data_IF_592502171791
#
_entry.id   IF_592502171791
#
_cell.length_a   1.000
_cell.length_b   1.000
_cell.length_c   1.000
_cell.angle_alpha   90.00
_cell.angle_beta   90.00
_cell.angle_gamma   90.00
#
_symmetry.space_group_name_H-M   'P 1'
#
loop_
_entity.id
_entity.type
_entity.pdbx_description
1 polymer ?
#
# COMPACT_ATOMS: atom_id res chain seq x y z
N UNK A 1 31.10 -7.35 -3.06
CA UNK A 1 30.89 -8.27 -1.50
C UNK A 1 30.93 -7.48 -0.32
N UNK A 2 29.39 -7.94 -0.02
CA UNK A 2 28.75 -7.46 0.76
C UNK A 2 29.58 -7.60 2.61
N UNK A 3 30.61 -7.19 3.10
CA UNK A 3 31.20 -7.50 4.48
C UNK A 3 30.24 -8.23 5.55
N UNK A 4 30.07 -9.17 5.28
CA UNK A 4 29.69 -10.56 6.30
C UNK A 4 29.75 -9.78 7.71
N UNK A 5 29.65 -9.00 8.63
CA UNK A 5 29.67 -9.01 9.55
C UNK A 5 28.81 -9.96 10.82
N UNK A 6 29.34 -10.79 11.58
CA UNK A 6 28.78 -11.39 12.45
C UNK A 6 27.59 -10.78 13.16
N UNK A 7 26.32 -10.93 13.13
CA UNK A 7 24.98 -9.73 13.81
C UNK A 7 23.78 -10.45 13.28
N UNK A 8 22.99 -9.71 13.15
CA UNK A 8 21.60 -10.17 13.14
C UNK A 8 21.30 -8.77 12.63
N UNK A 9 20.70 -9.13 10.78
CA UNK A 9 20.37 -7.73 9.78
C UNK A 9 18.42 -8.31 10.29
N UNK A 10 17.94 -7.28 10.10
CA UNK A 10 16.42 -6.92 10.15
C UNK A 10 16.09 -6.24 8.20
N UNK A 11 15.41 -7.11 7.82
CA UNK A 11 14.94 -6.70 6.58
C UNK A 11 13.28 -6.46 6.85
N UNK A 12 12.66 -5.43 6.49
CA UNK A 12 10.87 -5.31 6.92
C UNK A 12 10.80 -5.10 4.89
N UNK A 13 9.75 -5.70 4.67
CA UNK A 13 9.31 -5.86 3.39
C UNK A 13 7.80 -5.69 3.31
N UNK A 14 7.46 -5.80 2.05
CA UNK A 14 6.10 -5.93 1.72
C UNK A 14 5.10 -4.38 1.57
N UNK A 15 4.11 -4.21 1.26
CA UNK A 15 3.29 -3.23 1.61
C UNK A 15 1.76 -3.90 2.14
N UNK A 16 0.94 -2.67 2.28
CA UNK A 16 0.07 -2.33 3.47
C UNK A 16 -1.48 -2.32 2.53
N UNK A 17 -1.99 -3.16 2.90
CA UNK A 17 -3.46 -3.37 2.31
C UNK A 17 -4.23 -2.02 1.49
N UNK A 18 -4.62 -1.66 0.30
CA UNK A 18 -5.26 -0.26 0.53
C UNK A 18 -6.55 -0.58 -0.73
N UNK A 19 -6.92 -1.48 -0.54
CA UNK A 19 -8.04 -2.37 -1.58
C UNK A 19 -9.47 -1.45 -0.46
N UNK A 20 -9.12 -1.16 0.63
CA UNK A 20 -10.86 -0.33 1.22
C UNK A 20 -10.62 1.31 0.56
N UNK A 21 -9.35 1.59 0.52
CA UNK A 21 -9.00 3.25 -0.25
C UNK A 21 -9.81 3.06 -1.67
N UNK A 22 -8.68 2.28 -1.93
CA UNK A 22 -9.46 2.11 -3.47
C UNK A 22 -10.59 1.55 -3.86
N UNK A 23 -11.19 0.66 -3.01
CA UNK A 23 -12.82 0.75 -3.81
C UNK A 23 -13.47 2.16 -3.43
N UNK A 24 -13.27 2.98 -1.95
CA UNK A 24 -13.91 4.27 -1.75
C UNK A 24 -13.60 5.25 -2.96
N UNK A 25 -12.39 5.15 -3.41
CA UNK A 25 -12.22 5.75 -4.70
C UNK A 25 -13.13 5.49 -5.81
N UNK A 26 -12.89 4.05 -6.06
CA UNK A 26 -13.35 3.84 -7.30
C UNK A 26 -15.17 4.32 -7.47
N UNK A 27 -16.09 3.78 -5.81
CA UNK A 27 -17.09 3.79 -6.04
C UNK A 27 -17.56 5.72 -5.95
N UNK A 28 -16.79 6.59 -5.15
CA UNK A 28 -16.48 7.87 -5.21
C UNK A 28 -16.90 8.22 -6.86
N UNK A 29 -15.65 7.49 -7.81
CA UNK A 29 -15.59 8.17 -9.11
C UNK A 29 -16.94 7.69 -9.87
N UNK A 30 -17.38 6.31 -9.58
CA UNK A 30 -18.74 5.82 -10.08
C UNK A 30 -20.00 6.82 -10.15
N UNK A 31 -19.62 7.14 -8.57
CA UNK A 31 -21.02 7.75 -8.21
C UNK A 31 -20.98 9.33 -9.16
N UNK A 32 -20.01 9.96 -9.01
CA UNK A 32 -19.43 11.09 -10.22
C UNK A 32 -19.95 10.96 -11.44
N UNK A 33 -19.96 9.89 -12.10
CA UNK A 33 -20.06 9.43 -13.40
C UNK A 33 -21.76 9.17 -13.87
N UNK A 34 -22.40 8.73 -12.88
CA UNK A 34 -23.57 8.69 -12.44
C UNK A 34 -24.25 10.12 -12.41
N UNK A 35 -23.65 10.87 -11.57
CA UNK A 35 -24.37 12.42 -11.62
C UNK A 35 -23.94 12.96 -12.82
N UNK A 36 -22.98 13.16 -13.54
CA UNK A 36 -22.63 13.45 -14.68
C UNK A 36 -23.42 13.09 -16.06
N UNK A 37 -23.84 11.87 -15.73
CA UNK A 37 -24.46 10.98 -16.91
C UNK A 37 -26.54 11.68 -16.61
N UNK A 38 -26.56 11.68 -15.15
CA UNK A 38 -27.87 12.32 -15.24
C UNK A 38 -28.05 14.19 -16.25
N UNK A 39 -26.85 14.54 -14.78
CA UNK A 39 -26.82 16.06 -15.10
C UNK A 39 -26.69 16.32 -17.04
N UNK A 40 -26.45 15.42 -17.57
CA UNK A 40 -26.14 15.12 -19.31
C UNK A 40 -27.19 14.87 -19.76
N UNK A 41 -27.78 13.77 -19.31
CA UNK A 41 -29.58 13.31 -19.77
C UNK A 41 -30.65 14.20 -20.06
N UNK A 42 -30.92 14.95 -18.60
CA UNK A 42 -32.04 15.84 -18.02
C UNK A 42 -31.59 17.38 -18.81
N UNK A 43 -30.11 18.07 -18.61
CA UNK A 43 -30.21 19.12 -18.57
C UNK A 43 -29.50 19.32 -20.14
N UNK A 44 -28.97 18.75 -20.64
CA UNK A 44 -27.60 19.42 -21.88
C UNK A 44 -28.42 18.43 -23.06
N UNK A 45 -29.14 17.72 -23.21
CA UNK A 45 -29.83 17.41 -24.20
C UNK A 45 -31.24 18.59 -24.85
N UNK A 46 -31.71 20.00 -23.80
CA UNK A 46 -32.61 20.42 -24.52
C UNK A 46 -31.42 21.66 -25.01
N UNK A 47 -31.85 22.22 -26.21
CA UNK A 47 -31.03 23.21 -26.48
C UNK A 47 -30.99 24.69 -25.58
N UNK A 48 -31.07 24.59 -24.34
CA UNK A 48 -30.76 25.83 -23.66
C UNK A 48 -29.99 25.96 -22.75
N UNK A 49 -28.94 24.66 -22.68
CA UNK A 49 -28.14 24.63 -21.88
C UNK A 49 -26.78 26.13 -21.59
N UNK A 50 -26.84 26.61 -20.33
CA UNK A 50 -25.92 27.42 -20.25
C UNK A 50 -24.45 27.08 -20.44
N UNK A 51 -23.39 27.42 -20.79
CA UNK A 51 -22.02 27.30 -20.93
C UNK A 51 -21.40 26.58 -19.85
N UNK A 52 -21.88 27.18 -18.50
CA UNK A 52 -21.51 26.88 -17.37
C UNK A 52 -22.00 25.59 -17.15
N UNK A 53 -23.28 25.19 -17.72
CA UNK A 53 -23.29 23.33 -16.83
C UNK A 53 -22.58 22.61 -18.14
N UNK A 54 -21.75 22.80 -19.25
CA UNK A 54 -21.38 22.22 -19.67
C UNK A 54 -20.24 21.85 -19.18
N UNK A 55 -19.14 23.25 -18.39
CA UNK A 55 -18.03 23.12 -18.10
C UNK A 55 -17.79 22.08 -16.36
N UNK A 56 -18.83 22.26 -15.69
CA UNK A 56 -19.10 21.97 -14.74
C UNK A 56 -19.01 20.46 -15.02
N UNK A 57 -19.79 19.69 -15.94
CA UNK A 57 -20.09 18.82 -16.65
C UNK A 57 -18.70 17.95 -16.89
N UNK A 58 -17.95 18.59 -17.29
CA UNK A 58 -16.95 18.16 -17.91
C UNK A 58 -15.47 18.12 -16.82
N UNK A 59 -15.72 18.86 -15.73
CA UNK A 59 -14.88 18.82 -14.61
C UNK A 59 -15.29 17.51 -13.65
N UNK A 60 -16.76 17.27 -13.54
CA UNK A 60 -17.36 15.83 -12.72
C UNK A 60 -17.05 15.12 -13.34
N UNK A 61 -16.44 15.00 -14.98
CA UNK A 61 -16.19 13.88 -15.66
C UNK A 61 -14.68 13.48 -15.25
N UNK A 62 -13.82 14.86 -15.35
CA UNK A 62 -12.50 14.73 -15.21
C UNK A 62 -11.80 13.66 -14.12
N UNK A 63 -12.91 14.72 -12.78
CA UNK A 63 -12.37 13.96 -11.32
C UNK A 63 -13.01 12.48 -11.55
N UNK A 64 -14.26 12.60 -12.10
CA UNK A 64 -14.45 10.75 -11.79
C UNK A 64 -13.73 10.15 -12.34
N UNK A 65 -13.11 10.59 -13.50
CA UNK A 65 -12.49 9.42 -14.22
C UNK A 65 -11.04 8.92 -13.31
N UNK A 66 -10.49 10.17 -12.92
CA UNK A 66 -9.18 10.29 -11.62
C UNK A 66 -9.50 9.44 -10.88
N UNK A 67 -10.29 9.65 -9.86
CA UNK A 67 -10.41 9.13 -9.11
C UNK A 67 -11.09 7.51 -8.97
N UNK A 68 -11.81 6.99 -9.99
CA UNK A 68 -11.83 5.56 -10.72
C UNK A 68 -10.16 5.36 -10.96
N UNK A 69 -9.39 5.81 -11.66
CA UNK A 69 -7.74 5.59 -12.14
C UNK A 69 -7.38 5.25 -10.96
N UNK A 70 -7.31 6.10 -10.10
CA UNK A 70 -6.77 5.94 -9.08
C UNK A 70 -6.86 4.93 -7.82
N UNK A 71 -8.43 4.64 -7.89
CA UNK A 71 -8.96 3.84 -7.34
C UNK A 71 -8.78 2.20 -7.49
N UNK A 72 -8.75 2.13 -8.99
CA UNK A 72 -8.48 0.80 -9.56
C UNK A 72 -6.87 0.56 -9.73
N UNK A 73 -5.96 1.15 -9.66
CA UNK A 73 -4.86 1.48 -9.42
C UNK A 73 -4.22 0.84 -8.43
N UNK A 74 -5.18 1.35 -6.62
CA UNK A 74 -4.98 0.90 -5.62
C UNK A 74 -5.23 -0.52 -5.42
N UNK A 75 -6.69 -0.96 -6.23
CA UNK A 75 -7.28 -2.35 -5.99
C UNK A 75 -6.01 -2.99 -6.57
N UNK A 76 -5.33 -2.80 -7.53
CA UNK A 76 -4.75 -3.94 -8.23
C UNK A 76 -3.39 -4.22 -7.78
N UNK A 77 -2.73 -3.25 -6.95
CA UNK A 77 -1.62 -2.76 -6.44
C UNK A 77 -1.55 -3.67 -5.17
N UNK A 78 -3.09 -3.59 -4.59
CA UNK A 78 -2.95 -4.61 -2.99
C UNK A 78 -3.22 -5.14 -3.41
N UNK A 79 -3.65 -5.96 -4.73
CA UNK A 79 -3.46 -7.56 -5.09
C UNK A 79 -2.53 -8.18 -5.40
N UNK A 80 -1.76 -7.56 -5.88
CA UNK A 80 -0.62 -8.12 -6.35
C UNK A 80 0.73 -7.33 -5.29
N UNK A 81 0.12 -6.93 -3.95
CA UNK A 81 1.10 -6.45 -3.32
C UNK A 81 1.98 -8.02 -2.64
N UNK A 82 3.08 -8.07 -1.76
CA UNK A 82 3.62 -8.70 -1.21
C UNK A 82 2.91 -8.35 0.25
N UNK A 83 2.42 -9.47 0.95
CA UNK A 83 2.11 -9.08 2.53
C UNK A 83 3.28 -8.76 3.28
N UNK A 84 3.28 -7.78 4.11
CA UNK A 84 4.14 -7.45 4.99
C UNK A 84 4.52 -8.33 5.73
N UNK A 85 6.33 -8.01 6.15
CA UNK A 85 6.49 -8.93 6.94
C UNK A 85 8.13 -8.47 6.81
N UNK A 86 8.08 -8.76 8.26
CA UNK A 86 9.70 -8.89 9.49
C UNK A 86 10.69 -9.94 9.07
N UNK A 87 11.84 -9.96 8.44
CA UNK A 87 12.86 -10.77 8.33
C UNK A 87 14.20 -10.62 9.18
N UNK A 88 13.94 -11.58 9.90
CA UNK A 88 15.54 -11.69 10.61
C UNK A 88 16.22 -12.82 10.33
N UNK A 89 17.67 -12.24 9.93
CA UNK A 89 18.68 -13.01 9.43
C UNK A 89 19.59 -13.16 10.77
N UNK A 90 19.87 -13.67 11.28
CA UNK A 90 20.55 -14.39 12.47
C UNK A 90 22.53 -14.78 11.58
N UNK A 91 23.41 -13.99 11.17
CA UNK A 91 24.07 -14.38 10.04
C UNK A 91 25.31 -15.57 11.01
N UNK A 92 25.65 -16.84 10.25
CA UNK A 92 26.77 -17.70 11.21
C UNK A 92 26.65 -18.00 12.94
N UNK A 93 25.40 -18.44 13.06
CA UNK A 93 25.13 -18.82 14.47
C UNK A 93 25.52 -20.84 14.31
N UNK A 94 26.52 -20.64 14.88
CA UNK A 94 27.14 -22.08 15.05
C UNK A 94 27.30 -22.50 13.33
N UNK A 95 27.48 -21.89 12.37
CA UNK A 95 27.72 -21.96 11.20
C UNK A 95 27.21 -22.41 9.97
N UNK A 96 25.62 -22.09 10.86
CA UNK A 96 24.80 -21.96 9.90
C UNK A 96 24.17 -20.58 9.89
N UNK A 97 23.16 -19.67 8.53
CA UNK A 97 22.42 -18.98 8.25
C UNK A 97 21.19 -19.18 9.25
N UNK A 98 20.44 -18.68 10.06
CA UNK A 98 19.05 -18.79 10.90
C UNK A 98 18.07 -17.80 10.20
N UNK A 99 17.19 -18.35 9.48
CA UNK A 99 16.13 -16.62 9.24
C UNK A 99 14.98 -17.01 9.64
N UNK A 100 14.66 -16.06 10.33
CA UNK A 100 13.12 -16.04 11.24
C UNK A 100 12.47 -15.19 10.42
N UNK A 101 11.12 -15.26 10.04
CA UNK A 101 10.28 -14.23 8.90
C UNK A 101 8.94 -14.29 10.07
N UNK A 102 8.64 -12.57 10.45
CA UNK A 102 7.43 -12.54 11.01
C UNK A 102 6.00 -11.94 10.12
N UNK A 103 5.44 -12.22 10.08
CA UNK A 103 3.95 -11.96 9.28
C UNK A 103 3.50 -10.45 9.46
N UNK A 104 4.18 -9.86 10.13
CA UNK A 104 3.99 -8.22 10.18
C UNK A 104 4.93 -7.15 10.09
N UNK A 105 5.03 -6.30 9.33
CA UNK A 105 6.04 -5.37 9.39
C UNK A 105 6.44 -4.69 10.39
N UNK A 106 7.27 -4.32 10.68
CA UNK A 106 8.35 -4.14 11.67
C UNK A 106 7.25 -4.74 12.79
N UNK A 107 7.65 -5.78 13.08
CA UNK A 107 6.93 -6.86 14.43
C UNK A 107 7.34 -6.53 15.60
N UNK A 108 7.14 -6.35 16.67
CA UNK A 108 7.95 -6.27 18.25
C UNK A 108 8.23 -7.01 18.53
N UNK A 109 7.97 -8.54 18.22
CA UNK A 109 8.19 -9.73 19.10
C UNK A 109 10.02 -9.98 18.05
N UNK A 110 9.82 -9.31 16.62
CA UNK A 110 11.14 -9.49 15.85
C UNK A 110 12.50 -8.34 16.57
N UNK A 111 11.93 -7.06 17.09
CA UNK A 111 12.67 -6.57 17.96
C UNK A 111 13.44 -7.03 19.28
N UNK A 112 11.93 -7.71 19.98
CA UNK A 112 12.59 -8.27 21.09
C UNK A 112 13.25 -9.42 20.96
N UNK A 113 13.39 -10.11 19.96
CA UNK A 113 14.38 -11.58 19.38
C UNK A 113 15.80 -11.05 18.58
N UNK A 114 15.65 -9.78 18.28
CA UNK A 114 16.58 -9.07 18.20
C UNK A 114 17.76 -8.42 19.48
N UNK A 115 16.86 -7.68 20.35
CA UNK A 115 17.65 -7.30 21.53
C UNK A 115 18.42 -8.31 22.48
N UNK A 116 17.13 -9.52 22.81
CA UNK A 116 17.46 -10.73 23.42
C UNK A 116 18.97 -11.26 22.97
N UNK A 117 19.04 -11.30 21.55
CA UNK A 117 20.54 -11.49 20.68
C UNK A 117 21.12 -10.88 20.89
N UNK A 118 21.06 -9.68 21.35
CA UNK A 118 22.16 -8.68 21.08
C UNK A 118 22.86 -8.34 22.39
N UNK A 119 21.99 -8.68 23.33
CA UNK A 119 22.14 -8.46 24.77
C UNK A 119 23.10 -9.81 24.70
N UNK A 120 22.70 -11.03 24.81
CA UNK A 120 23.36 -12.35 24.66
C UNK A 120 24.70 -12.54 24.33
N UNK A 121 24.80 -11.88 22.73
CA UNK A 121 26.27 -11.75 21.97
C UNK A 121 27.00 -10.66 22.52
N UNK A 122 26.69 -10.18 23.43
CA UNK A 122 27.94 -9.14 24.63
C UNK A 122 27.96 -9.79 25.83
N UNK A 123 27.20 -10.44 26.37
CA UNK A 123 27.76 -11.45 27.47
C UNK A 123 28.48 -12.40 27.24
N UNK A 124 28.32 -12.73 25.72
CA UNK A 124 29.12 -13.82 25.34
C UNK A 124 30.20 -13.95 24.83
N UNK A 125 30.66 -12.61 25.11
CA UNK A 125 31.66 -11.70 24.21
C UNK A 125 32.91 -11.38 24.94
N UNK A 126 32.63 -12.10 26.61
CA UNK A 126 33.61 -11.92 27.33
C UNK A 126 34.06 -13.17 27.37
#
# INVERSE_FOLDING_TARGET
EIGLVDGVRQIDGGQENKIWLGMKALGFGIGLSLIQFLLDYFFITDSNTTQLIRILNTIFFIIGAIAMGAGLYLIINSLLRVRPHTTLIFVRFRGKDLRVTYKDRNAPKALQLKEVFMKQQRLLKL
#
